data_IF_955634753591
#
_entry.id   IF_955634753591
#
_cell.length_a   1.000
_cell.length_b   1.000
_cell.length_c   1.000
_cell.angle_alpha   90.00
_cell.angle_beta   90.00
_cell.angle_gamma   90.00
#
_symmetry.space_group_name_H-M   'P 1'
#
loop_
_entity.id
_entity.type
_entity.pdbx_description
1 polymer ?
#
# COMPACT_ATOMS: atom_id res chain seq x y z
N UNK A 1 -31.39 0.95 54.34
CA UNK A 1 -30.73 0.07 52.87
C UNK A 1 -31.82 0.08 52.21
N UNK A 2 -30.66 0.46 50.80
CA UNK A 2 -30.01 0.29 49.92
C UNK A 2 -29.21 1.28 49.17
N UNK A 3 -28.19 2.06 49.45
CA UNK A 3 -27.03 1.52 48.42
C UNK A 3 -27.42 2.71 47.54
N UNK A 4 -26.42 4.05 47.55
CA UNK A 4 -25.51 4.56 46.69
C UNK A 4 -25.53 4.03 45.80
N UNK A 5 -24.73 4.23 44.57
CA UNK A 5 -23.84 3.84 43.51
C UNK A 5 -24.27 4.55 42.09
N UNK A 6 -22.77 5.49 42.49
CA UNK A 6 -21.76 6.33 41.60
C UNK A 6 -22.11 6.22 40.30
N UNK A 7 -22.00 7.98 39.81
CA UNK A 7 -21.19 8.45 39.06
C UNK A 7 -20.45 7.40 38.50
N UNK A 8 -20.58 6.93 37.05
CA UNK A 8 -19.44 6.27 35.97
C UNK A 8 -19.52 6.97 34.75
N UNK A 9 -19.01 8.68 35.18
CA UNK A 9 -18.11 9.37 34.50
C UNK A 9 -17.22 8.04 33.94
N UNK A 10 -17.08 7.35 32.80
CA UNK A 10 -16.52 7.28 32.17
C UNK A 10 -16.41 7.60 30.55
N UNK A 11 -16.18 9.17 30.68
CA UNK A 11 -15.13 9.55 30.11
C UNK A 11 -14.35 8.36 29.12
N UNK A 12 -15.21 7.69 28.32
CA UNK A 12 -14.65 7.48 27.09
C UNK A 12 -13.86 8.57 26.47
N UNK A 13 -12.83 8.96 27.42
CA UNK A 13 -11.67 9.54 26.80
C UNK A 13 -11.37 8.85 25.35
N UNK A 14 -11.89 9.06 24.27
CA UNK A 14 -11.42 8.14 23.43
C UNK A 14 -9.55 8.95 23.59
N UNK A 15 -9.27 7.76 23.68
CA UNK A 15 -7.29 8.31 24.07
C UNK A 15 -6.83 8.31 22.44
N UNK A 16 -7.57 9.64 22.10
CA UNK A 16 -6.54 10.29 21.24
C UNK A 16 -4.96 10.10 21.31
N UNK A 17 -4.65 9.34 22.25
CA UNK A 17 -3.20 9.57 21.89
C UNK A 17 -2.32 9.28 20.32
N UNK A 18 -2.27 10.54 19.64
CA UNK A 18 -1.96 10.71 18.66
C UNK A 18 -0.19 10.13 18.53
N UNK A 19 0.01 8.82 19.33
CA UNK A 19 1.16 8.02 18.92
C UNK A 19 1.56 8.20 17.50
N UNK A 20 2.19 9.45 17.24
CA UNK A 20 3.07 9.87 16.27
C UNK A 20 4.38 8.79 16.75
N UNK A 21 4.29 7.14 15.13
CA UNK A 21 4.94 6.48 15.13
C UNK A 21 5.49 6.40 13.82
N UNK A 22 6.94 5.58 13.96
CA UNK A 22 7.32 5.49 12.46
C UNK A 22 6.36 4.54 11.58
N UNK A 23 6.13 4.78 10.64
CA UNK A 23 5.31 3.97 9.90
C UNK A 23 5.53 3.41 8.53
N UNK A 24 5.58 2.42 8.30
CA UNK A 24 6.28 2.03 6.97
C UNK A 24 5.15 1.29 6.01
N UNK A 25 5.25 1.78 5.02
CA UNK A 25 4.25 1.10 4.27
C UNK A 25 5.17 0.22 3.12
N UNK A 26 4.40 -1.16 3.56
CA UNK A 26 5.07 -2.26 2.55
C UNK A 26 3.88 -2.70 1.33
N UNK A 27 4.34 -2.61 0.16
CA UNK A 27 3.93 -2.60 -1.37
C UNK A 27 4.49 -4.84 -1.51
N UNK A 28 3.22 -5.23 -1.89
CA UNK A 28 3.63 -6.51 -2.17
C UNK A 28 3.17 -6.22 -3.83
N UNK A 29 4.49 -6.25 -4.80
CA UNK A 29 3.72 -6.61 -6.08
C UNK A 29 3.93 -8.14 -7.09
N UNK A 30 3.32 -7.77 -8.18
CA UNK A 30 3.17 -8.73 -9.07
C UNK A 30 3.18 -7.81 -10.31
N UNK A 31 4.16 -8.78 -11.26
CA UNK A 31 4.43 -8.19 -12.65
C UNK A 31 3.87 -9.07 -13.66
N UNK A 32 3.02 -8.74 -14.82
CA UNK A 32 3.08 -10.44 -15.83
C UNK A 32 3.71 -8.96 -17.04
N UNK A 33 5.03 -9.41 -18.03
CA UNK A 33 5.00 -9.31 -19.12
C UNK A 33 4.96 -9.98 -20.23
N UNK A 34 4.05 -9.59 -21.17
CA UNK A 34 3.80 -10.00 -22.98
C UNK A 34 4.67 -9.21 -23.79
N UNK A 35 5.29 -10.08 -24.17
CA UNK A 35 6.06 -9.66 -25.23
C UNK A 35 5.78 -10.83 -26.80
N UNK A 36 4.98 -9.89 -27.37
CA UNK A 36 4.33 -10.15 -29.20
C UNK A 36 5.23 -9.95 -30.22
N UNK A 37 5.89 -10.86 -30.65
CA UNK A 37 6.17 -10.92 -32.44
C UNK A 37 6.09 -11.35 -33.26
N UNK A 38 6.32 -10.95 -34.62
CA UNK A 38 5.68 -12.30 -35.61
C UNK A 38 6.14 -13.78 -35.25
N UNK A 39 7.14 -13.63 -34.46
CA UNK A 39 7.89 -15.42 -33.91
C UNK A 39 7.08 -15.93 -32.87
N UNK A 40 5.68 -14.97 -32.58
CA UNK A 40 4.97 -15.39 -31.39
C UNK A 40 4.93 -14.71 -30.32
N UNK A 41 4.33 -14.87 -28.62
CA UNK A 41 4.17 -13.94 -27.71
C UNK A 41 4.97 -15.26 -27.03
N UNK A 42 5.73 -14.10 -25.93
CA UNK A 42 6.36 -14.78 -24.48
C UNK A 42 5.60 -14.38 -23.66
N UNK A 43 5.27 -14.53 -22.31
CA UNK A 43 4.63 -14.30 -21.02
C UNK A 43 5.81 -14.65 -20.33
N UNK A 44 6.05 -13.64 -19.19
CA UNK A 44 6.62 -13.57 -18.16
C UNK A 44 5.81 -13.52 -16.79
N UNK A 45 6.03 -14.12 -15.55
CA UNK A 45 5.94 -12.97 -14.24
C UNK A 45 6.82 -13.10 -13.34
N UNK A 46 6.44 -12.04 -12.41
CA UNK A 46 7.73 -11.91 -11.61
C UNK A 46 6.62 -11.34 -10.21
N UNK A 47 7.59 -11.48 -8.92
CA UNK A 47 6.51 -10.91 -8.00
C UNK A 47 8.06 -10.13 -6.81
N UNK A 48 7.39 -9.76 -5.88
CA UNK A 48 8.29 -9.27 -4.99
C UNK A 48 7.32 -7.82 -4.21
N UNK A 49 8.32 -7.58 -3.20
CA UNK A 49 8.34 -6.46 -1.87
C UNK A 49 8.60 -5.70 -2.02
N UNK A 50 8.31 -4.06 -2.05
CA UNK A 50 8.76 -2.96 -2.18
C UNK A 50 8.40 -2.30 -0.48
N UNK A 51 9.17 -1.96 -0.18
CA UNK A 51 8.83 -1.15 1.35
C UNK A 51 9.63 0.46 1.68
N UNK A 52 9.08 1.03 1.85
CA UNK A 52 8.77 2.54 1.68
C UNK A 52 8.19 2.86 3.08
N UNK A 53 9.43 3.49 4.14
CA UNK A 53 9.53 4.29 5.83
C UNK A 53 9.63 5.55 5.38
N UNK A 54 7.99 5.80 5.97
CA UNK A 54 8.17 7.11 6.47
C UNK A 54 8.90 7.60 7.39
N UNK A 55 9.89 8.16 7.17
CA UNK A 55 11.18 8.89 8.05
C UNK A 55 10.56 10.05 9.24
N UNK A 56 9.13 10.16 8.85
CA UNK A 56 8.87 10.98 10.58
C UNK A 56 7.95 10.63 11.69
N UNK A 57 7.79 10.33 12.49
CA UNK A 57 7.01 9.78 13.65
C UNK A 57 5.71 10.51 13.25
N UNK A 58 4.80 9.93 12.52
CA UNK A 58 3.47 10.66 11.93
C UNK A 58 1.99 10.16 11.96
N UNK A 59 0.92 10.65 12.09
CA UNK A 59 -0.21 10.07 12.62
C UNK A 59 -0.35 9.21 11.22
N UNK A 60 -1.24 8.58 11.44
CA UNK A 60 -1.64 7.36 10.18
C UNK A 60 -2.61 7.37 9.23
N UNK A 61 -3.30 8.33 9.81
CA UNK A 61 -4.52 9.40 8.57
C UNK A 61 -3.62 10.11 7.65
N UNK A 62 -2.27 10.92 8.48
CA UNK A 62 -1.63 12.07 7.57
C UNK A 62 -0.75 11.33 6.95
N UNK A 63 -0.14 10.19 7.38
CA UNK A 63 0.94 8.84 6.63
C UNK A 63 -0.05 8.47 5.31
N UNK A 64 -1.33 7.99 5.19
CA UNK A 64 -1.79 7.47 4.02
C UNK A 64 -2.18 8.70 3.27
N UNK A 65 -2.73 10.20 3.68
CA UNK A 65 -2.48 10.84 2.56
C UNK A 65 -1.23 11.20 1.84
N UNK A 66 0.03 11.53 2.67
CA UNK A 66 1.48 11.81 2.39
C UNK A 66 2.22 10.72 1.93
N UNK A 67 2.07 9.57 2.41
CA UNK A 67 3.02 8.29 2.05
C UNK A 67 2.83 7.65 0.96
N UNK A 68 2.06 7.77 0.09
CA UNK A 68 1.62 7.68 -0.86
C UNK A 68 1.03 6.30 -0.98
N UNK A 69 1.00 5.52 -0.09
CA UNK A 69 0.67 4.16 0.50
C UNK A 69 -0.83 3.51 0.12
N UNK A 70 -1.00 3.36 -1.52
CA UNK A 70 -2.03 2.59 -1.92
C UNK A 70 -1.83 1.62 -2.83
N UNK A 71 -2.71 0.89 -3.28
CA UNK A 71 -2.85 -0.38 -3.93
C UNK A 71 -2.79 0.60 -5.29
N UNK A 72 -1.91 0.43 -6.24
CA UNK A 72 -1.88 1.02 -7.62
C UNK A 72 -1.92 -0.59 -8.86
N UNK A 73 -2.20 0.05 -9.95
CA UNK A 73 -1.61 -0.72 -10.62
C UNK A 73 -1.17 -0.12 -12.25
N UNK A 74 -0.05 -0.38 -12.55
CA UNK A 74 1.06 0.19 -13.79
C UNK A 74 1.13 -0.38 -14.74
N UNK A 75 1.00 -0.04 -15.71
CA UNK A 75 0.88 -0.54 -16.91
C UNK A 75 2.18 0.07 -18.15
N UNK A 76 2.97 -0.53 -18.69
CA UNK A 76 3.68 -0.16 -19.25
C UNK A 76 3.80 -0.70 -20.47
N UNK A 77 3.95 -0.24 -22.01
CA UNK A 77 4.03 -0.79 -23.22
C UNK A 77 4.94 0.14 -24.06
N UNK A 78 6.30 -0.93 -24.51
CA UNK A 78 6.85 -0.38 -25.22
C UNK A 78 6.77 -1.21 -26.62
N UNK A 79 7.26 -0.64 -27.75
CA UNK A 79 7.13 -0.76 -29.24
C UNK A 79 8.64 -1.15 -30.13
N UNK A 80 8.97 -1.49 -29.90
CA UNK A 80 10.09 -1.90 -30.81
C UNK A 80 10.03 -2.56 -32.79
N UNK A 81 10.24 -1.59 -33.25
CA UNK A 81 9.60 -2.44 -34.57
C UNK A 81 8.00 -2.90 -34.58
N UNK A 82 8.50 -4.22 -34.92
CA UNK A 82 7.26 -5.17 -35.08
C UNK A 82 6.96 -5.79 -33.56
N UNK A 83 7.49 -5.65 -32.70
CA UNK A 83 7.69 -6.10 -31.19
C UNK A 83 6.79 -5.23 -30.43
N UNK A 84 5.73 -5.65 -29.44
CA UNK A 84 5.43 -5.38 -28.91
C UNK A 84 5.57 -5.72 -27.16
N UNK A 85 5.54 -5.11 -26.26
CA UNK A 85 6.01 -5.50 -24.90
C UNK A 85 4.99 -4.78 -24.00
N UNK A 86 3.78 -5.38 -23.25
CA UNK A 86 3.26 -4.94 -22.37
C UNK A 86 3.79 -5.43 -20.95
N UNK A 87 3.88 -4.95 -20.03
CA UNK A 87 4.09 -5.20 -18.67
C UNK A 87 2.63 -4.56 -17.66
N UNK A 88 2.15 -5.18 -16.96
CA UNK A 88 1.32 -5.00 -15.93
C UNK A 88 1.68 -5.42 -14.84
N UNK A 89 1.91 -4.14 -14.34
CA UNK A 89 2.17 -4.63 -12.74
C UNK A 89 1.35 -4.21 -11.62
N UNK A 90 0.91 -4.68 -10.87
CA UNK A 90 -0.19 -4.65 -9.55
C UNK A 90 0.56 -4.18 -8.15
N UNK A 91 0.23 -3.36 -7.06
CA UNK A 91 0.66 -3.13 -6.19
C UNK A 91 -0.08 -3.02 -5.22
N UNK A 92 0.48 -3.97 -3.89
CA UNK A 92 -0.99 -4.25 -2.59
C UNK A 92 -0.08 -3.56 -1.61
N UNK A 93 -0.59 -2.92 -1.01
CA UNK A 93 -0.13 -1.69 0.11
C UNK A 93 -0.50 -1.41 1.58
N UNK A 94 -0.17 -2.30 2.40
CA UNK A 94 -0.31 -1.68 3.39
C UNK A 94 0.94 -1.17 4.42
N UNK A 95 0.05 -0.35 5.06
CA UNK A 95 0.68 0.75 6.46
C UNK A 95 0.66 0.66 7.78
N UNK A 96 1.68 0.21 8.15
CA UNK A 96 1.79 -0.94 9.46
C UNK A 96 1.89 0.67 10.21
#
# INVERSE_FOLDING_TARGET
MKKIFLLAVIAVAVITTSCKKERVCSCDWTSTTTSSSPGGTVTTASSGTEKWTATDKVKKGWAKENAECYDRTESYTNIWGTTTQTTVREYTCELD
#
